data_IF_944147419573
#
_entry.id   IF_944147419573
#
_cell.length_a   1.000
_cell.length_b   1.000
_cell.length_c   1.000
_cell.angle_alpha   90.00
_cell.angle_beta   90.00
_cell.angle_gamma   90.00
#
_symmetry.space_group_name_H-M   'P 1'
#
loop_
_entity.id
_entity.type
_entity.pdbx_description
1 polymer ?
#
# COMPACT_ATOMS: atom_id res chain seq x y z
N UNK A 1 -19.66 27.62 -18.95
CA UNK A 1 -18.28 27.59 -18.98
C UNK A 1 -17.90 25.80 -19.62
N UNK A 2 -17.06 25.93 -19.99
CA UNK A 2 -16.54 24.58 -20.52
C UNK A 2 -15.62 23.98 -19.80
N UNK A 3 -15.97 22.92 -18.83
CA UNK A 3 -15.20 21.56 -18.53
C UNK A 3 -14.24 20.99 -19.04
N UNK A 4 -13.02 21.75 -18.80
CA UNK A 4 -11.45 20.92 -19.38
C UNK A 4 -11.44 20.01 -18.29
N UNK A 5 -12.23 18.55 -19.40
CA UNK A 5 -11.59 17.60 -19.44
C UNK A 5 -9.86 17.60 -19.37
N UNK A 6 -9.34 17.11 -18.08
CA UNK A 6 -7.82 16.99 -17.81
C UNK A 6 -7.74 15.83 -18.31
N UNK A 7 -7.50 15.30 -19.62
CA UNK A 7 -7.03 14.29 -20.69
C UNK A 7 -5.70 13.47 -19.22
N UNK A 8 -5.70 12.64 -18.60
CA UNK A 8 -4.90 11.75 -18.63
C UNK A 8 -3.52 11.76 -19.55
N UNK A 9 -2.66 12.52 -19.22
CA UNK A 9 -1.07 12.20 -19.92
C UNK A 9 -1.04 10.81 -20.16
N UNK A 10 -1.62 9.83 -19.26
CA UNK A 10 -1.37 8.69 -19.27
C UNK A 10 -2.47 8.10 -19.52
N UNK A 11 -2.36 6.94 -20.04
CA UNK A 11 -3.76 6.11 -21.07
C UNK A 11 -3.54 5.07 -19.91
N UNK A 12 -2.56 4.03 -20.17
CA UNK A 12 -2.28 2.91 -19.04
C UNK A 12 -1.56 2.46 -17.89
N UNK A 13 -1.50 1.74 -17.24
CA UNK A 13 -0.72 1.50 -15.98
C UNK A 13 0.62 1.55 -16.51
N UNK A 14 0.93 1.14 -17.79
CA UNK A 14 2.29 0.29 -18.31
C UNK A 14 3.20 1.97 -18.76
N UNK A 15 2.44 3.10 -18.54
CA UNK A 15 3.29 4.26 -18.86
C UNK A 15 3.70 4.51 -17.78
N UNK A 16 3.80 4.05 -16.37
CA UNK A 16 4.17 3.98 -15.52
C UNK A 16 5.47 3.11 -15.16
N UNK A 17 5.57 1.50 -15.36
CA UNK A 17 5.85 0.56 -15.48
C UNK A 17 7.72 1.31 -15.44
N UNK A 18 8.61 1.70 -16.27
CA UNK A 18 9.56 2.38 -16.23
C UNK A 18 9.77 2.78 -14.99
N UNK A 19 9.28 4.08 -14.82
CA UNK A 19 9.59 5.04 -13.66
C UNK A 19 9.52 3.86 -12.42
N UNK A 20 8.65 3.00 -11.78
CA UNK A 20 8.23 2.34 -10.82
C UNK A 20 9.60 1.13 -10.64
N UNK A 21 10.07 1.10 -11.53
CA UNK A 21 10.95 0.25 -12.04
C UNK A 21 12.62 0.75 -11.50
N UNK A 22 12.35 1.92 -11.88
CA UNK A 22 13.93 2.74 -11.76
C UNK A 22 14.17 2.68 -10.69
N UNK A 23 15.91 2.63 -10.70
CA UNK A 23 16.75 2.50 -9.40
C UNK A 23 17.15 3.70 -8.66
N UNK A 24 16.66 4.73 -9.76
CA UNK A 24 17.12 6.21 -9.15
C UNK A 24 16.27 6.56 -8.37
N UNK A 25 16.37 7.01 -7.60
CA UNK A 25 15.07 7.64 -6.50
C UNK A 25 14.35 8.95 -6.85
N UNK A 26 15.11 9.72 -7.78
CA UNK A 26 14.70 11.15 -8.08
C UNK A 26 13.29 10.47 -8.78
N UNK A 27 13.93 9.51 -9.73
CA UNK A 27 12.43 9.23 -10.99
C UNK A 27 10.86 8.77 -10.11
N UNK A 28 11.61 7.60 -9.45
CA UNK A 28 10.44 7.48 -8.07
C UNK A 28 9.71 8.13 -7.91
N UNK A 29 10.31 9.13 -6.92
CA UNK A 29 9.56 10.36 -6.40
C UNK A 29 9.31 11.30 -7.46
N UNK A 30 9.67 11.68 -9.21
CA UNK A 30 8.76 12.22 -9.44
C UNK A 30 7.68 11.28 -10.05
N UNK A 31 8.06 10.36 -10.43
CA UNK A 31 6.40 9.18 -10.63
C UNK A 31 5.44 9.51 -9.96
N UNK A 32 5.65 9.18 -8.42
CA UNK A 32 4.49 9.25 -7.60
C UNK A 32 3.25 10.17 -7.36
N UNK A 33 3.06 11.41 -7.69
CA UNK A 33 1.94 12.12 -7.92
C UNK A 33 1.72 11.75 -8.98
N UNK A 34 1.89 11.80 -9.85
CA UNK A 34 1.18 11.42 -11.16
C UNK A 34 0.69 10.30 -11.33
N UNK A 35 1.33 8.99 -11.08
CA UNK A 35 0.61 7.68 -10.29
C UNK A 35 -0.61 7.70 -9.66
N UNK A 36 -0.18 8.50 -8.17
CA UNK A 36 -1.32 8.25 -7.33
C UNK A 36 -2.58 9.39 -8.17
N UNK A 37 -2.34 10.80 -8.64
CA UNK A 37 -3.35 10.68 -9.12
C UNK A 37 -4.09 10.22 -10.10
N UNK A 38 -3.52 9.25 -11.43
CA UNK A 38 -3.83 8.22 -11.98
C UNK A 38 -4.73 7.29 -11.69
N UNK A 39 -3.83 6.71 -10.38
CA UNK A 39 -4.98 5.28 -9.70
C UNK A 39 -6.39 6.12 -8.59
N UNK A 40 -6.16 7.16 -8.37
CA UNK A 40 -7.15 8.26 -7.31
C UNK A 40 -8.82 7.97 -8.83
N UNK A 41 -8.31 8.62 -10.07
CA UNK A 41 -9.28 8.71 -10.69
C UNK A 41 -9.96 6.79 -11.38
N UNK A 42 -10.99 6.78 -10.97
CA UNK A 42 -11.75 5.18 -10.72
C UNK A 42 -11.92 4.88 -12.03
N UNK A 43 -11.83 5.98 -13.49
CA UNK A 43 -12.17 5.59 -14.53
C UNK A 43 -10.90 5.33 -15.65
N UNK A 44 -9.95 5.35 -14.86
CA UNK A 44 -8.42 5.16 -15.49
C UNK A 44 -8.41 3.75 -15.79
N UNK A 45 -7.57 3.14 -16.90
CA UNK A 45 -7.44 1.83 -16.95
C UNK A 45 -6.58 1.09 -15.89
N UNK A 46 -6.55 0.20 -15.80
CA UNK A 46 -5.68 -1.09 -14.78
C UNK A 46 -5.06 -2.01 -15.76
N UNK A 47 -5.36 -1.71 -16.87
CA UNK A 47 -4.46 -2.57 -18.14
C UNK A 47 -2.89 -2.98 -18.15
N UNK A 48 -2.57 -3.63 -17.94
CA UNK A 48 -1.12 -3.57 -17.88
C UNK A 48 -0.45 -5.05 -18.35
N UNK A 49 0.58 -4.90 -19.49
CA UNK A 49 1.42 -6.04 -19.62
C UNK A 49 2.05 -7.21 -18.55
N UNK A 50 2.30 -6.72 -17.56
CA UNK A 50 3.02 -7.53 -16.23
C UNK A 50 2.72 -6.33 -15.41
N UNK A 51 1.90 -6.61 -14.45
CA UNK A 51 0.47 -6.05 -13.39
C UNK A 51 1.85 -6.81 -12.68
N UNK A 52 1.92 -8.04 -12.31
CA UNK A 52 2.83 -8.64 -11.16
C UNK A 52 4.25 -7.82 -11.40
N UNK A 53 5.18 -7.67 -12.32
CA UNK A 53 6.24 -7.08 -12.21
C UNK A 53 6.13 -5.90 -11.76
N UNK A 54 5.00 -4.78 -12.18
CA UNK A 54 4.70 -3.23 -11.44
C UNK A 54 4.53 -3.31 -10.00
N UNK A 55 4.04 -4.55 -9.59
CA UNK A 55 3.56 -4.68 -7.77
C UNK A 55 4.99 -4.93 -7.40
N UNK A 56 5.67 -5.63 -7.84
CA UNK A 56 7.22 -6.03 -7.55
C UNK A 56 7.80 -4.82 -7.29
N UNK A 57 7.70 -4.15 -8.28
CA UNK A 57 8.46 -2.77 -8.57
C UNK A 57 7.93 -2.15 -7.05
N UNK A 58 7.03 -1.68 -6.56
CA UNK A 58 6.43 -1.29 -5.57
C UNK A 58 6.81 -2.21 -4.17
N UNK A 59 7.23 -3.29 -4.31
CA UNK A 59 7.99 -4.09 -2.85
C UNK A 59 9.18 -3.06 -2.49
N UNK A 60 9.90 -3.16 -3.71
CA UNK A 60 11.42 -2.41 -3.80
C UNK A 60 10.96 -0.99 -3.14
N UNK A 61 9.95 -0.21 -3.69
CA UNK A 61 9.86 1.48 -2.92
C UNK A 61 9.32 0.89 -1.11
N UNK A 62 9.04 -0.08 -0.77
CA UNK A 62 8.73 -0.07 0.36
C UNK A 62 9.59 -0.93 1.44
N UNK A 63 10.21 -1.91 0.69
CA UNK A 63 11.62 -2.35 1.43
C UNK A 63 12.77 -1.50 1.09
N UNK A 64 12.96 -0.71 0.16
CA UNK A 64 13.52 0.39 0.61
C UNK A 64 14.04 1.37 1.85
N UNK A 65 15.33 1.93 1.66
CA UNK A 65 15.89 2.82 3.01
C UNK A 65 15.22 4.44 3.04
N UNK A 66 14.69 4.45 1.89
CA UNK A 66 14.48 6.35 1.57
C UNK A 66 12.50 6.07 2.14
N UNK A 67 12.45 6.56 3.34
CA UNK A 67 11.04 6.81 4.05
C UNK A 67 9.68 7.28 3.21
N UNK A 68 10.22 8.32 2.27
CA UNK A 68 9.29 9.39 1.68
C UNK A 68 9.10 8.10 0.15
N UNK A 69 10.08 7.58 -0.50
CA UNK A 69 9.18 6.38 -1.59
C UNK A 69 8.95 5.21 -0.62
N UNK A 70 8.95 4.74 0.57
CA UNK A 70 8.44 3.43 1.05
C UNK A 70 7.11 4.09 1.24
N UNK A 71 6.92 5.38 2.27
CA UNK A 71 5.43 5.70 2.34
C UNK A 71 4.11 5.98 1.21
N UNK A 72 5.25 6.40 -0.08
CA UNK A 72 4.79 6.01 -1.37
C UNK A 72 3.94 5.23 -2.13
N UNK A 73 5.08 3.77 -1.40
CA UNK A 73 4.73 2.79 -2.17
C UNK A 73 3.27 2.32 -1.37
N UNK A 74 3.56 2.12 -0.07
CA UNK A 74 2.50 2.14 0.56
C UNK A 74 1.00 2.51 -0.11
N UNK A 75 1.22 3.78 -0.16
CA UNK A 75 -0.15 4.88 -0.57
C UNK A 75 -0.44 4.05 -1.89
N UNK A 76 -0.02 3.45 -2.80
CA UNK A 76 -0.17 3.58 -4.04
C UNK A 76 -0.86 1.80 -3.99
N UNK A 77 -0.34 1.07 -2.99
CA UNK A 77 -0.69 -0.33 -2.59
C UNK A 77 -2.43 0.05 -1.64
N UNK A 78 -2.18 0.89 -1.34
CA UNK A 78 -3.95 1.15 -0.74
C UNK A 78 -4.76 1.67 -2.03
N UNK A 79 -4.44 2.45 -3.53
CA UNK A 79 -5.44 2.57 -4.52
C UNK A 79 -5.65 1.17 -4.73
N UNK A 80 -4.41 0.42 -4.93
CA UNK A 80 -4.38 -1.00 -5.84
C UNK A 80 -5.63 -1.83 -5.21
N UNK A 81 -5.55 -1.60 -3.60
CA UNK A 81 -6.58 -2.40 -3.30
C UNK A 81 -8.26 -1.61 -3.20
N UNK A 82 -8.03 -0.51 -3.40
CA UNK A 82 -9.49 -0.54 -4.25
C UNK A 82 -10.04 -0.46 -5.55
N UNK A 83 -9.04 -0.88 -6.08
CA UNK A 83 -9.35 -0.74 -7.57
C UNK A 83 -8.99 -2.24 -8.33
N UNK A 84 -8.31 -3.03 -8.14
CA UNK A 84 -8.51 -4.47 -8.80
C UNK A 84 -9.09 -5.13 -7.57
N UNK A 85 -9.32 -6.43 -8.32
CA UNK A 85 -10.56 -7.61 -7.95
C UNK A 85 -10.29 -8.23 -6.88
N UNK A 86 -10.82 -8.57 -6.01
CA UNK A 86 -10.50 -8.81 -4.39
C UNK A 86 -9.53 -10.55 -4.53
N UNK A 87 -9.89 -11.03 -5.90
CA UNK A 87 -9.27 -12.26 -6.20
C UNK A 87 -8.04 -12.22 -6.68
N UNK A 88 -7.79 -10.84 -7.51
CA UNK A 88 -6.34 -10.54 -8.02
C UNK A 88 -5.32 -10.28 -6.83
N UNK A 89 -5.77 -8.99 -6.00
CA UNK A 89 -5.19 -8.86 -5.19
C UNK A 89 -4.63 -9.88 -4.07
N UNK A 90 -5.51 -10.81 -3.77
CA UNK A 90 -5.66 -11.62 -2.93
C UNK A 90 -3.93 -12.45 -3.02
N UNK A 91 -3.35 -12.38 -4.61
CA UNK A 91 -2.43 -13.34 -4.93
C UNK A 91 -1.26 -12.66 -4.30
N UNK A 92 -1.42 -11.06 -4.32
CA UNK A 92 -0.15 -10.18 -3.09
C UNK A 92 -0.53 -10.31 -1.80
N UNK A 93 -1.16 -10.64 -1.19
CA UNK A 93 -1.89 -10.57 -0.12
C UNK A 93 -0.89 -10.67 0.95
N UNK A 94 0.16 -12.14 1.31
CA UNK A 94 1.03 -12.49 2.18
C UNK A 94 2.51 -11.48 1.73
N UNK A 95 2.60 -11.32 1.04
CA UNK A 95 3.84 -10.33 0.75
C UNK A 95 3.21 -8.55 1.20
N UNK A 96 2.44 -8.62 0.75
CA UNK A 96 2.19 -7.05 1.27
C UNK A 96 1.61 -6.68 2.45
N UNK A 97 1.61 -7.62 3.13
CA UNK A 97 0.76 -8.18 4.50
C UNK A 97 2.29 -8.25 5.03
N UNK A 98 3.41 -8.67 5.08
CA UNK A 98 4.83 -8.58 5.50
C UNK A 98 5.38 -7.66 5.29
N UNK A 99 5.96 -6.68 3.66
CA UNK A 99 6.38 -5.72 3.69
C UNK A 99 6.09 -4.42 4.68
N UNK A 100 4.61 -4.63 4.81
CA UNK A 100 3.18 -3.25 5.73
C UNK A 100 3.94 -3.50 7.43
N UNK A 101 3.68 -4.78 7.47
CA UNK A 101 4.43 -5.13 9.04
C UNK A 101 5.77 -4.18 9.11
N UNK A 102 6.86 -4.91 8.79
CA UNK A 102 8.01 -3.93 8.56
C UNK A 102 8.35 -2.43 8.72
N UNK A 103 7.20 -1.50 7.98
CA UNK A 103 7.04 -0.71 7.77
C UNK A 103 6.15 0.29 9.11
N UNK A 104 5.31 -0.63 10.05
CA UNK A 104 5.37 -0.01 11.29
C UNK A 104 6.21 0.11 12.20
N UNK A 105 7.73 -0.50 11.66
CA UNK A 105 8.85 0.05 12.59
C UNK A 105 9.65 1.28 11.95
N UNK A 106 8.60 2.17 11.09
CA UNK A 106 9.84 2.63 10.38
C UNK A 106 10.07 4.12 11.34
N UNK A 107 10.96 5.26 11.01
CA UNK A 107 11.55 5.66 11.96
C UNK A 107 10.86 7.09 11.98
N UNK A 108 10.27 7.50 10.54
CA UNK A 108 9.33 8.11 10.20
C UNK A 108 8.02 7.92 10.05
N UNK A 109 6.99 8.89 11.48
CA UNK A 109 5.79 8.71 11.85
C UNK A 109 4.49 8.38 11.01
N UNK A 110 4.97 9.35 9.72
CA UNK A 110 4.30 9.51 8.08
C UNK A 110 3.98 7.62 7.98
N UNK A 111 5.06 7.16 7.79
CA UNK A 111 5.20 6.12 7.16
C UNK A 111 4.79 4.90 7.81
N UNK A 112 4.82 4.88 9.35
CA UNK A 112 3.87 4.09 10.00
C UNK A 112 2.17 4.04 10.11
N UNK A 113 1.70 5.55 10.06
CA UNK A 113 1.06 6.19 10.01
C UNK A 113 -0.25 5.12 8.43
N UNK A 114 0.75 5.17 7.33
CA UNK A 114 0.33 4.96 6.19
C UNK A 114 -0.01 3.29 5.95
N UNK A 115 1.54 2.57 7.16
CA UNK A 115 1.75 1.38 7.11
C UNK A 115 0.41 0.46 7.54
N UNK A 116 0.06 1.49 8.81
CA UNK A 116 -1.01 0.93 10.11
C UNK A 116 -2.57 1.27 9.11
N UNK A 117 -2.72 2.13 8.32
CA UNK A 117 -3.99 2.57 7.48
C UNK A 117 -4.09 1.09 6.23
N UNK A 118 -2.69 0.82 5.28
CA UNK A 118 -3.19 -0.07 4.82
C UNK A 118 -3.26 -1.48 5.34
N UNK A 119 -2.91 -1.90 6.53
CA UNK A 119 -3.22 -2.76 7.22
C UNK A 119 -4.80 -2.90 7.41
N UNK A 120 -5.33 -1.79 8.36
CA UNK A 120 -6.79 -1.93 8.49
C UNK A 120 -7.64 -2.00 7.14
N UNK A 121 -7.38 -1.06 5.85
CA UNK A 121 -7.92 -1.24 4.95
C UNK A 121 -7.92 -2.75 4.29
N UNK A 122 -7.06 -3.78 4.53
CA UNK A 122 -6.86 -4.99 4.36
C UNK A 122 -8.06 -5.84 5.43
N UNK A 123 -7.81 -5.34 6.45
CA UNK A 123 -9.02 -5.84 7.32
C UNK A 123 -10.32 -5.54 6.62
N UNK A 124 -10.45 -4.54 6.23
CA UNK A 124 -12.03 -4.44 6.28
C UNK A 124 -12.43 -5.50 4.53
N UNK A 125 -11.28 -5.51 3.77
CA UNK A 125 -11.21 -5.77 2.21
C UNK A 125 -11.09 -7.30 2.64
N UNK A 126 -10.55 -7.83 3.25
CA UNK A 126 -10.28 -9.50 3.04
C UNK A 126 -10.63 -10.15 5.01
N UNK A 127 -11.16 -9.70 5.68
CA UNK A 127 -11.82 -9.75 7.48
C UNK A 127 -11.01 -9.59 8.18
N UNK A 128 -11.20 -9.03 9.46
CA UNK A 128 -9.97 -8.99 9.85
C UNK A 128 -9.41 -9.96 10.91
N UNK A 129 -9.80 -10.82 10.46
CA UNK A 129 -9.48 -12.42 11.33
C UNK A 129 -8.30 -12.92 10.36
N UNK A 130 -8.59 -13.09 9.29
CA UNK A 130 -7.24 -13.41 8.02
C UNK A 130 -6.13 -12.69 8.30
N UNK A 131 -6.74 -11.32 8.66
CA UNK A 131 -5.44 -10.46 8.15
C UNK A 131 -4.72 -10.67 9.54
N UNK A 132 -5.34 -10.82 10.59
CA UNK A 132 -4.85 -11.48 11.83
C UNK A 132 -3.58 -12.26 11.65
N UNK A 133 -4.11 -13.36 11.29
CA UNK A 133 -3.42 -14.90 11.07
C UNK A 133 -2.09 -14.83 10.15
N UNK A 134 -2.26 -13.18 9.48
CA UNK A 134 -0.78 -13.33 9.07
C UNK A 134 -0.33 -12.80 9.29
N UNK A 135 -0.55 -11.49 10.33
CA UNK A 135 0.16 -10.55 10.81
C UNK A 135 1.10 -11.49 11.71
N UNK A 136 0.07 -12.18 13.05
CA UNK A 136 0.85 -13.05 14.10
C UNK A 136 1.88 -13.55 14.05
N UNK A 137 2.52 -14.35 13.08
CA UNK A 137 4.02 -14.65 12.91
C UNK A 137 5.12 -13.49 12.62
N UNK A 138 4.81 -12.58 12.22
CA UNK A 138 5.37 -11.39 11.77
C UNK A 138 5.98 -10.37 12.82
N UNK A 139 5.00 -10.04 13.89
CA UNK A 139 4.88 -8.70 14.65
C UNK A 139 4.87 -9.29 15.69
N UNK A 140 4.62 -9.56 16.74
CA UNK A 140 4.64 -10.02 18.39
C UNK A 140 6.24 -10.39 18.58
N UNK A 141 6.54 -10.99 18.20
CA UNK A 141 8.09 -11.49 17.94
C UNK A 141 9.16 -10.76 17.46
N UNK A 142 8.90 -9.63 16.37
CA UNK A 142 9.60 -9.02 15.33
C UNK A 142 10.53 -8.29 16.19
N UNK A 143 12.12 -8.54 15.71
CA UNK A 143 13.49 -8.21 16.23
C UNK A 143 13.38 -5.92 16.35
N UNK A 144 12.49 -5.63 15.90
CA UNK A 144 12.07 -4.14 16.18
C UNK A 144 11.14 -4.24 17.12
N UNK A 145 11.46 -3.78 18.61
CA UNK A 145 10.57 -3.08 19.46
C UNK A 145 9.36 -2.82 18.47
N UNK A 146 9.88 -0.93 18.01
CA UNK A 146 8.97 -0.49 17.10
C UNK A 146 7.67 -0.77 16.78
N UNK A 147 8.24 -1.95 16.11
CA UNK A 147 6.79 -2.74 15.10
C UNK A 147 5.95 -3.81 16.20
N UNK A 148 6.65 -3.72 17.40
CA UNK A 148 5.89 -4.70 18.05
C UNK A 148 4.53 -3.48 18.97
N UNK A 149 5.05 -2.52 19.41
CA UNK A 149 4.39 -1.58 20.26
C UNK A 149 3.03 -1.00 19.38
N UNK A 150 3.71 -0.78 17.46
CA UNK A 150 2.82 -0.57 16.68
C UNK A 150 1.84 -1.54 16.40
N UNK A 151 2.22 -2.73 16.50
CA UNK A 151 1.18 -3.61 16.19
C UNK A 151 0.32 -3.74 17.59
N UNK A 152 0.72 -3.81 18.14
CA UNK A 152 -0.17 -3.68 19.68
C UNK A 152 -1.14 -2.62 19.60
N UNK A 153 -0.49 -1.16 18.88
CA UNK A 153 -2.03 -0.25 18.89
C UNK A 153 -2.86 -0.42 17.51
N UNK A 154 -2.41 -1.24 16.68
CA UNK A 154 -3.14 -1.63 15.89
C UNK A 154 -3.90 -2.59 16.06
N UNK A 155 -3.82 -3.63 16.81
CA UNK A 155 -4.58 -4.20 17.50
C UNK A 155 -6.00 -3.47 18.31
N UNK A 156 -5.32 -2.62 19.72
CA UNK A 156 -6.41 -1.94 19.78
C UNK A 156 -7.07 -0.97 18.90
N UNK A 157 -6.72 -0.61 17.92
CA UNK A 157 -7.85 0.27 16.95
C UNK A 157 -8.08 -0.92 16.17
N UNK A 158 -8.09 -1.87 15.58
CA UNK A 158 -8.86 -3.05 15.14
C UNK A 158 -10.03 -3.11 16.00
N UNK A 159 -9.75 -3.84 17.12
CA UNK A 159 -10.62 -3.98 18.19
C UNK A 159 -11.75 -2.87 18.48
N UNK A 160 -11.49 -1.73 18.15
CA UNK A 160 -12.32 -0.41 18.76
C UNK A 160 -13.18 -0.28 17.22
N UNK A 161 -12.66 -0.26 16.14
CA UNK A 161 -13.16 -0.53 15.29
C UNK A 161 -13.95 -1.41 14.44
N UNK A 162 -13.95 -2.20 14.65
CA UNK A 162 -14.67 -3.80 14.06
C UNK A 162 -15.76 -4.28 15.64
N UNK A 163 -15.19 -4.07 17.02
CA UNK A 163 -16.21 -4.51 18.03
C UNK A 163 -17.31 -3.15 18.56
N UNK A 164 -16.59 -2.29 18.75
CA UNK A 164 -17.16 -1.32 19.26
C UNK A 164 -18.00 -0.36 18.70
N UNK A 165 -17.82 -0.04 17.43
CA UNK A 165 -19.11 0.37 16.43
C UNK A 165 -20.08 -0.26 15.50
N UNK A 166 -20.21 -1.75 16.64
CA UNK A 166 -21.26 -2.96 15.52
C UNK A 166 -22.28 -2.69 16.75
N UNK A 167 -21.85 -2.40 18.20
CA UNK A 167 -22.96 -2.80 19.85
C UNK A 167 -23.16 -1.56 19.71
#
# INVERSE_FOLDING_TARGET
MAEASSTSQHKYLDDFYQSVLSKEPAVRLECFPSLENYLSDVNTSLECGDLTGFIDGLYRWIEGSNARIAGNGLRILELFLDRLDSNEFASYLDKVVSITVDRLGDAKDQVRETASNLLMKLMVSYAPQRIWDLMQPLSFDHKQYRVKDESQRLLIRSLNEYVLKHN
#
